data_IF_720611022622
#
_entry.id   IF_720611022622
#
_cell.length_a   1.000
_cell.length_b   1.000
_cell.length_c   1.000
_cell.angle_alpha   90.00
_cell.angle_beta   90.00
_cell.angle_gamma   90.00
#
_symmetry.space_group_name_H-M   'P 1'
#
loop_
_entity.id
_entity.type
_entity.pdbx_description
1 polymer ?
#
# COMPACT_ATOMS: atom_id res chain seq x y z
N UNK A 1 26.79 13.25 14.02
CA UNK A 1 26.37 12.07 14.81
C UNK A 1 25.78 11.43 14.08
N UNK A 2 26.32 9.55 14.47
CA UNK A 2 25.63 8.74 13.69
C UNK A 2 24.07 8.67 13.82
N UNK A 3 22.98 8.71 13.06
CA UNK A 3 22.01 8.31 13.47
C UNK A 3 20.75 7.38 12.41
N UNK A 4 19.55 6.54 12.61
CA UNK A 4 19.29 5.60 11.73
C UNK A 4 18.79 5.54 10.40
N UNK A 5 19.29 6.79 9.98
CA UNK A 5 19.68 7.27 8.35
C UNK A 5 20.51 7.32 7.66
N UNK A 6 21.36 7.34 8.77
CA UNK A 6 23.08 7.47 8.47
C UNK A 6 23.28 7.11 6.75
N UNK A 7 23.38 5.99 6.82
CA UNK A 7 23.43 5.07 5.55
C UNK A 7 22.18 5.65 4.29
N UNK A 8 21.14 5.89 4.66
CA UNK A 8 20.53 6.59 3.48
C UNK A 8 20.74 8.01 2.76
N UNK A 9 20.77 8.47 3.79
CA UNK A 9 21.50 10.28 3.86
C UNK A 9 23.04 10.05 2.62
N UNK A 10 23.87 8.85 3.50
CA UNK A 10 25.10 8.55 2.55
C UNK A 10 24.60 8.85 0.45
N UNK A 11 23.40 8.08 0.87
CA UNK A 11 22.95 7.45 -0.99
C UNK A 11 22.46 8.42 -1.55
N UNK A 12 21.48 9.67 -0.88
CA UNK A 12 20.23 10.66 -1.21
C UNK A 12 20.65 11.71 -1.18
N UNK A 13 21.59 11.99 0.34
CA UNK A 13 21.85 13.21 0.66
C UNK A 13 20.80 13.42 1.49
N UNK A 14 21.20 14.70 2.21
CA UNK A 14 20.52 15.44 3.41
C UNK A 14 19.57 16.17 3.26
N UNK A 15 19.38 16.88 1.85
CA UNK A 15 18.24 17.59 1.44
C UNK A 15 17.13 16.98 0.99
N UNK A 16 17.68 15.73 0.66
CA UNK A 16 16.54 14.26 -0.40
C UNK A 16 15.96 13.78 1.73
N UNK A 17 16.61 13.58 2.23
CA UNK A 17 16.16 12.95 3.19
C UNK A 17 15.27 14.23 4.48
N UNK A 18 15.64 15.47 4.15
CA UNK A 18 14.14 16.29 4.73
C UNK A 18 12.81 16.19 3.74
N UNK A 19 13.21 16.16 2.88
CA UNK A 19 11.81 16.19 1.06
C UNK A 19 10.61 15.16 1.98
N UNK A 20 11.66 14.19 2.45
CA UNK A 20 10.76 12.39 3.12
C UNK A 20 10.53 13.20 4.12
N UNK A 21 11.11 13.57 5.17
CA UNK A 21 10.87 13.76 6.34
C UNK A 21 9.78 15.12 6.87
N UNK A 22 9.27 15.42 5.72
CA UNK A 22 8.14 16.32 5.10
C UNK A 22 7.25 15.59 4.51
N UNK A 23 6.96 14.78 3.66
CA UNK A 23 6.18 14.32 3.25
C UNK A 23 5.31 13.85 3.92
N UNK A 24 4.24 13.60 3.75
CA UNK A 24 2.85 12.86 4.45
C UNK A 24 2.03 11.83 3.11
N UNK A 25 2.32 10.57 3.57
CA UNK A 25 1.86 9.77 3.26
C UNK A 25 0.75 8.61 3.63
N UNK A 26 -0.58 9.28 2.95
CA UNK A 26 -2.01 7.97 3.32
C UNK A 26 -1.61 6.43 2.42
N UNK A 27 -1.85 5.71 3.08
CA UNK A 27 -1.78 4.10 3.16
C UNK A 27 -3.02 3.53 3.69
N UNK A 28 -4.05 3.54 2.29
CA UNK A 28 -5.05 2.49 2.75
C UNK A 28 -5.05 1.05 2.53
N UNK A 29 -5.40 0.62 3.65
CA UNK A 29 -5.21 -1.17 3.39
C UNK A 29 -4.03 -1.62 4.25
N UNK A 30 -3.99 -1.92 5.73
CA UNK A 30 -2.44 -2.48 6.40
C UNK A 30 -2.53 -4.16 6.29
N UNK A 31 -2.80 -4.09 4.99
CA UNK A 31 -2.34 -5.63 4.49
C UNK A 31 -1.09 -6.35 4.25
N UNK A 32 -1.22 -7.39 3.69
CA UNK A 32 0.20 -7.75 3.04
C UNK A 32 1.17 -6.97 2.15
N UNK A 33 0.40 -6.04 1.68
CA UNK A 33 1.02 -5.05 0.70
C UNK A 33 1.51 -3.84 1.58
N UNK A 34 0.46 -3.02 1.99
CA UNK A 34 0.29 -1.64 2.84
C UNK A 34 1.37 -2.30 3.83
N UNK A 35 1.66 -2.82 4.61
CA UNK A 35 2.56 -3.11 5.97
C UNK A 35 3.73 -3.38 5.59
N UNK A 36 4.29 -3.58 4.62
CA UNK A 36 5.49 -3.37 3.78
C UNK A 36 5.59 -2.40 3.32
N UNK A 37 4.28 -1.42 2.92
CA UNK A 37 4.92 0.08 2.58
C UNK A 37 4.90 0.93 3.71
N UNK A 38 4.51 0.78 4.49
CA UNK A 38 4.20 1.46 6.01
C UNK A 38 6.24 1.27 6.30
N UNK A 39 6.55 -0.04 5.82
CA UNK A 39 7.73 -0.78 6.88
C UNK A 39 8.96 -0.07 5.67
N UNK A 40 9.04 0.48 4.71
CA UNK A 40 9.96 0.35 3.88
C UNK A 40 9.89 1.97 3.91
N UNK A 41 8.67 3.06 3.69
CA UNK A 41 9.00 4.34 3.69
C UNK A 41 9.06 4.60 5.47
N UNK A 42 8.69 4.11 6.40
CA UNK A 42 9.64 4.53 7.74
C UNK A 42 10.76 4.36 7.81
N UNK A 43 11.60 3.63 7.29
CA UNK A 43 12.89 3.37 6.65
C UNK A 43 13.62 4.24 6.56
N UNK A 44 12.95 4.92 5.27
CA UNK A 44 13.69 5.85 4.15
C UNK A 44 13.36 6.75 4.65
N UNK A 45 12.73 7.24 5.57
CA UNK A 45 12.44 8.16 6.63
C UNK A 45 11.62 9.48 6.29
N UNK A 46 10.63 9.01 5.60
CA UNK A 46 9.51 9.50 5.54
C UNK A 46 9.07 9.88 7.00
N UNK A 47 8.01 11.28 7.08
CA UNK A 47 7.80 11.40 8.53
C UNK A 47 6.46 11.66 9.07
N UNK A 48 5.49 11.60 7.97
CA UNK A 48 4.00 11.75 8.61
C UNK A 48 3.58 10.84 7.62
N UNK A 49 2.47 9.90 8.19
CA UNK A 49 1.35 9.20 7.84
C UNK A 49 0.03 9.34 8.24
N UNK A 50 -0.67 8.68 6.88
CA UNK A 50 -2.72 8.34 7.30
C UNK A 50 -2.25 6.88 7.41
N UNK A 51 -3.04 6.07 8.23
CA UNK A 51 -3.21 4.31 8.12
C UNK A 51 -4.78 4.43 8.07
N UNK A 52 -5.24 3.76 7.01
CA UNK A 52 -6.62 3.39 7.12
C UNK A 52 -6.76 2.15 6.67
N UNK A 53 -7.57 0.85 7.86
CA UNK A 53 -7.80 0.01 7.91
C UNK A 53 -8.72 -0.20 8.37
N UNK A 54 -9.69 -1.26 8.59
CA UNK A 54 -11.16 -1.44 9.42
C UNK A 54 -10.63 -2.88 10.03
N UNK A 55 -9.88 -3.49 9.74
CA UNK A 55 -9.40 -5.31 10.06
C UNK A 55 -8.89 -5.49 11.21
N UNK A 56 -8.91 -6.14 12.45
CA UNK A 56 -8.06 -6.67 12.95
C UNK A 56 -6.99 -7.84 12.62
N UNK A 57 -6.08 -7.57 13.13
CA UNK A 57 -5.52 -9.01 13.22
C UNK A 57 -5.75 -10.00 13.15
N UNK A 58 -5.24 -11.39 12.30
CA UNK A 58 -5.84 -12.73 12.35
C UNK A 58 -4.74 -13.47 12.26
N UNK A 59 -4.99 -15.11 12.82
CA UNK A 59 -4.09 -15.43 12.85
C UNK A 59 -3.69 -15.74 11.25
N UNK A 60 -4.69 -15.88 10.22
CA UNK A 60 -4.48 -16.46 8.83
C UNK A 60 -3.73 -14.85 8.33
N UNK A 61 -3.51 -14.02 8.89
CA UNK A 61 -2.52 -12.55 8.00
C UNK A 61 -0.65 -13.52 8.85
N UNK A 62 -0.58 -13.95 9.66
CA UNK A 62 1.04 -14.15 10.00
C UNK A 62 1.89 -14.86 9.07
N UNK A 63 1.51 -15.67 7.97
CA UNK A 63 2.10 -15.80 6.58
C UNK A 63 2.82 -14.91 5.80
N UNK A 64 1.84 -13.32 5.70
CA UNK A 64 2.08 -12.83 4.96
C UNK A 64 1.99 -11.06 5.33
N UNK A 65 1.74 -10.81 6.14
CA UNK A 65 1.73 -9.57 7.04
C UNK A 65 2.60 -9.12 8.34
N UNK A 66 3.63 -8.37 7.89
CA UNK A 66 4.55 -7.98 8.71
C UNK A 66 4.50 -7.67 10.14
N UNK A 67 3.10 -6.88 10.39
CA UNK A 67 2.15 -6.51 11.73
C UNK A 67 1.62 -7.98 12.56
N UNK A 68 1.71 -8.57 11.28
CA UNK A 68 0.88 -10.46 12.03
C UNK A 68 1.68 -10.71 12.84
N UNK A 69 1.59 -11.12 14.20
CA UNK A 69 2.32 -12.17 14.83
C UNK A 69 1.10 -12.64 15.85
N UNK A 70 2.00 -13.91 16.70
CA UNK A 70 1.17 -14.32 17.49
C UNK A 70 0.94 -12.81 18.58
N UNK A 71 1.47 -12.48 19.57
CA UNK A 71 1.39 -11.64 20.31
C UNK A 71 0.10 -10.00 19.50
N UNK A 72 -0.02 -10.55 18.69
CA UNK A 72 -0.80 -9.03 17.83
C UNK A 72 -2.27 -9.13 17.25
N UNK A 73 -2.74 -11.03 17.52
CA UNK A 73 -4.02 -11.35 16.89
C UNK A 73 -4.89 -10.64 17.90
N UNK A 74 -6.04 -10.00 17.00
CA UNK A 74 -6.81 -9.29 17.46
C UNK A 74 -7.18 -7.94 17.88
N UNK A 75 -5.65 -7.53 17.90
CA UNK A 75 -5.44 -6.14 18.09
C UNK A 75 -5.95 -5.58 16.52
N UNK A 76 -6.57 -4.38 17.03
CA UNK A 76 -6.44 -2.87 15.12
C UNK A 76 -5.41 -3.27 14.42
N UNK A 77 -4.97 -3.42 13.17
CA UNK A 77 -3.84 -3.45 12.26
C UNK A 77 -3.67 -1.48 12.47
N UNK A 78 -4.36 -1.18 12.04
CA UNK A 78 -3.60 0.11 12.04
C UNK A 78 -3.02 0.64 13.60
N UNK A 79 -3.28 0.06 14.90
CA UNK A 79 -2.78 0.31 15.75
C UNK A 79 -1.36 -0.32 16.04
N UNK A 80 -1.94 -1.32 15.59
CA UNK A 80 0.35 -2.45 15.76
C UNK A 80 0.97 -1.63 14.71
N UNK A 81 0.40 -1.19 13.71
CA UNK A 81 1.21 -0.89 12.45
C UNK A 81 1.60 0.65 13.08
N UNK A 82 1.00 1.04 13.77
CA UNK A 82 1.61 2.24 14.28
C UNK A 82 2.46 2.37 15.78
N UNK A 83 2.45 1.67 16.20
CA UNK A 83 3.38 1.24 17.57
C UNK A 83 4.53 0.62 16.65
N UNK A 84 4.43 -0.55 15.70
CA UNK A 84 5.59 -0.63 14.85
C UNK A 84 6.27 0.82 14.26
N UNK A 85 6.02 1.43 13.47
CA UNK A 85 6.59 2.67 12.79
C UNK A 85 7.05 3.42 13.87
N UNK A 86 7.02 3.24 14.99
CA UNK A 86 6.90 4.61 16.22
C UNK A 86 8.08 3.71 16.68
N UNK A 87 8.35 2.38 16.77
CA UNK A 87 9.31 1.96 17.35
C UNK A 87 10.52 1.91 16.30
N UNK A 88 10.46 1.82 14.91
CA UNK A 88 11.80 1.89 14.32
C UNK A 88 12.00 3.53 14.09
N UNK A 89 11.00 4.59 13.98
CA UNK A 89 11.24 6.00 13.96
C UNK A 89 9.87 6.74 15.29
N UNK A 90 10.59 7.27 16.47
CA UNK A 90 9.75 7.54 17.23
C UNK A 90 9.33 9.15 16.97
N UNK A 91 10.12 9.64 16.09
CA UNK A 91 9.89 11.05 15.53
C UNK A 91 8.61 11.22 14.47
N UNK A 92 8.25 10.28 14.09
CA UNK A 92 7.38 10.31 12.84
C UNK A 92 5.81 10.68 13.40
N UNK A 93 5.14 11.45 12.87
CA UNK A 93 3.50 11.67 13.35
C UNK A 93 2.71 10.69 12.68
N UNK A 94 1.52 9.78 13.12
CA UNK A 94 0.84 8.87 12.68
C UNK A 94 -0.40 9.16 12.88
N UNK A 95 -1.16 9.75 11.79
CA UNK A 95 -3.12 9.34 12.33
C UNK A 95 -3.64 8.05 11.29
N UNK A 96 -4.42 7.77 12.61
CA UNK A 96 -4.71 6.40 11.94
C UNK A 96 -6.13 6.45 12.20
N UNK A 97 -7.09 5.14 11.11
CA UNK A 97 -8.63 5.38 10.67
C UNK A 97 -8.81 3.91 10.94
N UNK A 98 -9.38 3.69 11.82
CA UNK A 98 -9.66 1.99 11.85
C UNK A 98 -11.28 2.31 11.73
N UNK A 99 -11.41 2.44 9.95
CA UNK A 99 -12.32 2.27 9.41
C UNK A 99 -12.19 1.93 7.88
N UNK A 100 -13.48 1.42 7.26
CA UNK A 100 -13.69 1.16 5.83
C UNK A 100 -13.67 2.33 4.90
N UNK A 101 -12.86 2.05 4.12
CA UNK A 101 -12.64 3.84 3.27
C UNK A 101 -13.79 3.36 2.01
N UNK A 102 -14.95 4.39 2.16
CA UNK A 102 -15.97 4.15 1.22
C UNK A 102 -15.78 5.90 0.63
N UNK A 103 -16.83 5.79 -0.52
CA UNK A 103 -17.45 6.85 -1.32
C UNK A 103 -17.94 8.12 -0.34
N UNK A 104 -18.44 7.85 0.74
CA UNK A 104 -19.04 8.30 1.81
C UNK A 104 -18.06 8.95 2.89
N UNK A 105 -16.83 8.54 3.04
CA UNK A 105 -15.62 8.88 3.53
C UNK A 105 -15.06 10.33 3.67
N UNK A 106 -15.01 11.01 4.30
CA UNK A 106 -14.79 12.47 4.48
C UNK A 106 -13.79 12.74 5.51
N UNK A 107 -12.84 13.51 4.87
CA UNK A 107 -11.96 14.06 5.89
C UNK A 107 -10.57 13.60 5.89
N UNK A 108 -10.02 12.32 5.12
CA UNK A 108 -9.08 11.63 5.26
C UNK A 108 -8.18 12.23 4.02
N UNK A 109 -8.86 12.09 2.70
CA UNK A 109 -7.80 12.34 1.63
C UNK A 109 -8.12 14.13 1.33
N UNK A 110 -6.89 14.68 1.18
CA UNK A 110 -6.95 16.36 1.31
C UNK A 110 -5.55 16.35 0.53
N UNK A 111 -5.46 17.98 0.59
CA UNK A 111 -4.61 18.66 -0.32
C UNK A 111 -3.37 18.38 0.91
N UNK A 112 -3.23 18.60 1.86
CA UNK A 112 -2.04 18.36 2.92
C UNK A 112 -1.00 16.83 2.27
N UNK A 113 -1.85 16.07 2.08
CA UNK A 113 -1.12 14.46 1.33
C UNK A 113 0.04 15.05 0.25
N UNK A 114 0.99 14.47 0.48
CA UNK A 114 2.04 14.28 -0.67
C UNK A 114 2.19 13.02 -1.43
N UNK A 115 1.57 12.02 -1.06
CA UNK A 115 0.76 10.58 -1.45
C UNK A 115 0.31 9.55 -0.88
N UNK A 116 -0.53 8.89 -1.77
CA UNK A 116 -1.33 8.09 -1.38
C UNK A 116 -1.05 7.02 -2.29
N UNK A 117 -1.48 6.13 -1.38
CA UNK A 117 -0.86 4.30 -1.38
C UNK A 117 -2.28 3.87 -1.14
N UNK A 118 -2.96 3.13 -2.57
CA UNK A 118 -4.26 2.17 -2.60
C UNK A 118 -3.47 0.57 -2.40
N UNK A 119 -3.47 -0.13 -1.19
CA UNK A 119 -2.88 -1.26 -1.16
C UNK A 119 -4.68 -2.14 -0.63
N UNK A 120 -5.62 -1.44 -0.43
CA UNK A 120 -7.15 -2.04 -0.16
C UNK A 120 -7.26 -3.23 -1.13
N UNK A 121 -8.14 -4.29 -1.11
CA UNK A 121 -8.86 -5.33 -1.72
C UNK A 121 -10.13 -4.86 -2.82
N UNK A 122 -10.63 -3.98 -2.07
CA UNK A 122 -12.18 -3.40 -2.20
C UNK A 122 -11.97 -2.26 -3.89
N UNK A 123 -12.64 -3.05 -4.97
CA UNK A 123 -12.86 -2.54 -6.27
C UNK A 123 -13.51 -1.40 -6.20
N UNK A 124 -14.38 -0.93 -5.07
CA UNK A 124 -15.02 0.78 -5.14
C UNK A 124 -14.61 1.14 -4.04
N UNK A 125 -13.66 0.92 -3.06
CA UNK A 125 -12.30 1.62 -2.66
C UNK A 125 -11.31 2.16 -3.61
N UNK A 126 -10.84 1.32 -4.62
CA UNK A 126 -9.59 1.43 -5.11
C UNK A 126 -10.38 2.41 -6.12
N UNK A 127 -11.47 2.38 -6.71
CA UNK A 127 -12.10 3.55 -7.91
C UNK A 127 -12.17 4.92 -7.37
N UNK A 128 -12.60 5.30 -6.03
CA UNK A 128 -13.11 6.66 -5.06
C UNK A 128 -11.49 6.77 -4.87
N UNK A 129 -10.62 6.24 -4.17
CA UNK A 129 -8.81 7.24 -4.07
C UNK A 129 -8.42 7.70 -5.39
N UNK A 130 -8.89 6.65 -6.80
CA UNK A 130 -8.32 7.01 -7.57
C UNK A 130 -8.73 8.73 -8.35
N UNK A 131 -10.35 8.41 -8.11
CA UNK A 131 -11.37 9.71 -8.45
C UNK A 131 -10.59 10.57 -7.27
N UNK A 132 -10.78 10.74 -6.08
CA UNK A 132 -10.22 11.71 -5.14
C UNK A 132 -8.35 12.27 -5.74
N UNK A 133 -7.86 11.26 -5.82
CA UNK A 133 -6.70 11.61 -6.17
C UNK A 133 -6.78 12.03 -7.52
N UNK A 134 -6.69 12.29 -8.59
CA UNK A 134 -6.84 12.98 -9.87
C UNK A 134 -7.39 14.06 -9.44
N UNK A 135 -8.65 14.40 -8.77
CA UNK A 135 -9.22 15.60 -8.52
C UNK A 135 -8.57 16.64 -7.66
N UNK A 136 -7.93 16.03 -6.71
CA UNK A 136 -7.14 17.06 -6.21
C UNK A 136 -5.54 16.97 -6.40
N UNK A 137 -5.44 16.55 -7.53
CA UNK A 137 -3.74 16.13 -8.21
C UNK A 137 -2.60 16.05 -7.24
N UNK A 138 -3.30 14.73 -6.58
CA UNK A 138 -2.37 14.00 -5.59
C UNK A 138 -1.56 13.13 -6.09
N UNK A 139 -0.52 12.69 -6.47
CA UNK A 139 0.14 11.35 -6.44
C UNK A 139 -0.13 9.97 -6.31
N UNK A 140 -0.94 8.94 -6.66
CA UNK A 140 -1.41 7.98 -6.45
C UNK A 140 -0.64 6.61 -7.06
N UNK A 141 -0.30 5.61 -6.22
CA UNK A 141 -0.16 4.21 -6.56
C UNK A 141 -0.94 3.58 -6.42
N UNK A 142 -1.57 2.59 -6.83
CA UNK A 142 -2.35 1.43 -6.73
C UNK A 142 -1.74 -0.04 -6.48
N UNK A 143 -1.84 -0.73 -5.70
CA UNK A 143 -1.32 -2.13 -5.91
C UNK A 143 -2.88 -3.14 -6.39
N UNK A 144 -1.81 -3.87 -7.66
CA UNK A 144 -3.11 -4.53 -7.92
C UNK A 144 -3.20 -6.30 -7.25
N UNK A 145 -3.48 -7.22 -7.68
CA UNK A 145 -3.68 -8.53 -7.46
C UNK A 145 -2.39 -9.03 -7.06
N UNK A 146 -2.72 -9.58 -5.63
CA UNK A 146 -0.94 -9.94 -5.43
C UNK A 146 -1.26 -11.44 -4.88
N UNK A 147 -2.66 -11.72 -4.67
CA UNK A 147 -2.52 -13.17 -4.42
C UNK A 147 -2.72 -14.41 -5.83
N UNK A 148 -2.27 -15.77 -5.26
CA UNK A 148 -2.57 -16.73 -6.33
C UNK A 148 -1.10 -16.84 -7.01
N UNK A 149 -0.05 -16.34 -6.59
CA UNK A 149 1.22 -16.13 -7.10
C UNK A 149 2.15 -16.75 -6.43
N UNK A 150 3.33 -17.17 -7.34
CA UNK A 150 4.47 -17.25 -6.51
C UNK A 150 5.90 -16.65 -6.85
N UNK A 151 6.03 -15.93 -7.71
CA UNK A 151 6.98 -15.47 -8.46
C UNK A 151 6.87 -14.01 -8.06
N UNK A 152 7.69 -13.44 -7.66
CA UNK A 152 7.60 -12.27 -7.29
C UNK A 152 8.87 -11.40 -7.80
N UNK A 153 9.62 -12.15 -8.59
CA UNK A 153 9.90 -10.93 -9.67
C UNK A 153 9.78 -10.55 -10.83
N UNK A 154 8.47 -11.01 -10.95
CA UNK A 154 7.75 -10.03 -12.32
C UNK A 154 6.69 -9.24 -11.82
N UNK A 155 7.08 -8.70 -10.57
CA UNK A 155 6.39 -6.98 -10.55
C UNK A 155 6.81 -6.00 -11.24
N UNK A 156 5.79 -5.46 -11.88
CA UNK A 156 5.93 -3.97 -12.50
C UNK A 156 5.63 -3.06 -12.13
N UNK A 157 6.01 -1.83 -12.40
CA UNK A 157 5.37 -0.69 -12.13
C UNK A 157 5.28 0.26 -13.83
N UNK A 158 3.75 0.45 -13.89
CA UNK A 158 3.64 0.93 -14.85
C UNK A 158 2.36 1.84 -15.03
N UNK A 159 1.57 2.46 -15.96
CA UNK A 159 0.42 3.05 -16.20
C UNK A 159 -0.72 1.61 -16.19
N UNK A 160 -2.24 1.82 -15.46
CA UNK A 160 -3.17 0.55 -15.66
C UNK A 160 -3.52 0.75 -16.88
N UNK A 161 -3.14 1.37 -18.00
CA UNK A 161 -3.56 1.21 -19.24
C UNK A 161 -3.02 0.41 -20.04
N UNK A 162 -1.59 0.21 -19.58
CA UNK A 162 -0.28 -0.88 -20.33
C UNK A 162 -0.09 -2.27 -19.22
N UNK A 163 -1.27 -2.74 -18.63
CA UNK A 163 -1.28 -3.84 -17.62
C UNK A 163 -1.55 -4.87 -18.53
N UNK A 164 -1.65 -6.14 -18.38
CA UNK A 164 -1.61 -7.63 -19.05
C UNK A 164 -2.05 -8.53 -17.73
N UNK A 165 -2.68 -9.70 -18.62
CA UNK A 165 -3.26 -10.74 -17.02
C UNK A 165 -3.87 -10.65 -15.54
N UNK A 166 -3.76 -9.16 -15.16
CA UNK A 166 -4.18 -8.81 -13.95
C UNK A 166 -5.64 -8.88 -13.96
N UNK A 167 -6.30 -9.95 -13.63
CA UNK A 167 -7.99 -9.64 -13.44
C UNK A 167 -8.81 -8.31 -12.65
N UNK A 168 -8.01 -8.10 -11.69
CA UNK A 168 -8.27 -6.57 -11.14
C UNK A 168 -7.77 -5.67 -11.71
N UNK A 169 -6.86 -5.19 -12.07
CA UNK A 169 -6.43 -4.62 -13.20
C UNK A 169 -7.53 -3.93 -14.43
N UNK A 170 -7.79 -5.00 -14.90
CA UNK A 170 -8.90 -5.39 -16.22
C UNK A 170 -10.05 -4.58 -15.37
N UNK A 171 -10.67 -4.43 -14.29
CA UNK A 171 -11.71 -4.18 -13.81
C UNK A 171 -11.61 -2.96 -13.70
N UNK A 172 -10.58 -2.39 -12.32
CA UNK A 172 -10.07 -1.21 -12.80
C UNK A 172 -10.15 -0.20 -14.20
N UNK A 173 -9.03 -1.04 -14.64
CA UNK A 173 -8.80 0.31 -16.09
C UNK A 173 -10.48 0.53 -16.72
N UNK A 174 -11.21 -0.56 -17.01
CA UNK A 174 -12.68 -0.25 -17.50
C UNK A 174 -13.59 0.87 -16.54
N UNK A 175 -13.53 0.52 -15.30
CA UNK A 175 -14.68 1.48 -14.43
C UNK A 175 -13.63 3.13 -14.31
N UNK A 176 -12.42 3.24 -14.24
CA UNK A 176 -11.46 4.97 -14.62
C UNK A 176 -12.00 5.44 -15.62
N UNK A 177 -11.92 4.15 -17.21
CA UNK A 177 -12.42 4.61 -18.24
C UNK A 177 -13.76 5.61 -18.32
N UNK A 178 -14.94 4.65 -18.00
CA UNK A 178 -16.00 5.43 -17.51
C UNK A 178 -16.24 7.00 -16.64
N UNK A 179 -15.09 6.79 -15.79
CA UNK A 179 -14.95 7.80 -15.41
C UNK A 179 -13.78 9.33 -15.92
N UNK A 180 -13.78 9.12 -16.63
CA UNK A 180 -12.73 9.88 -18.12
C UNK A 180 -11.08 10.06 -17.37
N UNK A 181 -10.95 8.94 -16.34
CA UNK A 181 -9.65 9.40 -15.91
C UNK A 181 -8.97 8.21 -16.33
N UNK A 182 -7.54 8.85 -17.01
CA UNK A 182 -7.06 8.19 -18.00
C UNK A 182 -5.34 7.42 -17.72
N UNK A 183 -4.91 7.83 -16.14
CA UNK A 183 -4.21 7.86 -15.84
C UNK A 183 -4.02 7.24 -14.42
N UNK A 184 -3.29 5.73 -14.10
CA UNK A 184 -3.33 5.50 -12.75
C UNK A 184 -1.81 4.21 -12.82
N UNK A 185 -0.75 5.16 -12.00
CA UNK A 185 0.55 4.50 -11.59
C UNK A 185 0.43 3.27 -11.05
N UNK A 186 0.81 1.91 -11.00
CA UNK A 186 0.41 0.70 -10.53
C UNK A 186 1.05 -0.03 -10.47
N UNK A 187 1.00 -1.13 -9.43
CA UNK A 187 2.49 -2.49 -9.33
C UNK A 187 1.39 -3.73 -9.09
N UNK A 188 1.30 -4.17 -10.25
CA UNK A 188 0.89 -5.28 -10.95
C UNK A 188 2.03 -6.45 -11.50
N UNK A 189 1.64 -7.27 -11.25
CA UNK A 189 2.67 -8.68 -11.74
C UNK A 189 2.28 -9.28 -13.11
N UNK A 190 2.78 -9.84 -13.85
CA UNK A 190 2.70 -10.22 -14.99
C UNK A 190 2.68 -11.82 -14.96
N UNK A 191 2.96 -12.60 -13.57
CA UNK A 191 2.11 -13.62 -13.76
C UNK A 191 0.65 -13.98 -14.00
N UNK A 192 0.05 -15.23 -14.18
CA UNK A 192 -0.88 -15.54 -14.69
C UNK A 192 -0.80 -16.01 -13.01
N UNK A 193 -2.40 -15.85 -12.27
CA UNK A 193 -2.67 -16.27 -11.24
C UNK A 193 -2.84 -17.92 -11.47
N UNK A 194 -2.70 -18.56 -10.41
CA UNK A 194 -2.46 -19.91 -9.90
C UNK A 194 -4.16 -20.27 -9.68
N UNK A 195 -4.33 -20.91 -11.03
CA UNK A 195 -6.25 -21.28 -10.55
C UNK A 195 -6.22 -22.05 -9.07
N UNK A 196 -6.92 -21.66 -8.04
CA UNK A 196 -7.06 -22.62 -6.82
C UNK A 196 -8.54 -22.66 -6.59
N UNK A 197 -8.92 -23.81 -6.39
CA UNK A 197 -10.11 -24.12 -6.07
C UNK A 197 -10.50 -24.04 -4.25
N UNK A 198 -10.09 -23.10 -3.88
CA UNK A 198 -10.61 -22.79 -2.29
C UNK A 198 -11.24 -21.83 -2.07
N UNK A 199 -12.84 -22.62 -2.01
CA UNK A 199 -13.73 -21.90 -1.66
C UNK A 199 -14.28 -21.80 -0.19
N UNK A 200 -14.01 -20.39 0.43
CA UNK A 200 -14.64 -20.21 1.95
C UNK A 200 -16.06 -20.98 1.97
N UNK A 201 -15.80 -21.95 3.00
CA UNK A 201 -17.55 -22.58 3.57
C UNK A 201 -18.35 -21.33 4.01
N UNK A 202 -17.94 -20.47 4.45
CA UNK A 202 -18.71 -19.73 5.41
C UNK A 202 -19.61 -18.43 4.48
N UNK A 203 -18.86 -18.40 3.48
CA UNK A 203 -18.73 -17.15 3.00
C UNK A 203 -19.09 -17.26 1.44
N UNK A 204 -19.22 -18.74 1.02
CA UNK A 204 -18.82 -18.94 -0.43
C UNK A 204 -18.39 -18.65 -1.55
N UNK A 205 -17.53 -17.99 -1.27
CA UNK A 205 -16.29 -17.18 -1.68
C UNK A 205 -15.27 -17.78 -2.29
N UNK A 206 -14.48 -17.47 -3.33
CA UNK A 206 -13.29 -17.87 -3.60
C UNK A 206 -12.07 -17.49 -2.82
N UNK A 207 -11.43 -17.80 -1.42
CA UNK A 207 -10.17 -16.71 -1.10
C UNK A 207 -9.06 -17.35 -1.64
N UNK A 208 -8.50 -16.20 -2.26
CA UNK A 208 -7.26 -16.15 -2.83
C UNK A 208 -6.21 -17.10 -1.96
N UNK A 209 -5.06 -17.75 -2.36
CA UNK A 209 -3.70 -18.24 -1.79
C UNK A 209 -2.84 -17.03 -2.01
N UNK A 210 -1.80 -16.83 -0.51
CA UNK A 210 -1.14 -15.98 -0.29
C UNK A 210 0.39 -16.47 0.22
N UNK A 211 1.38 -16.28 -0.26
CA UNK A 211 2.97 -16.34 0.91
C UNK A 211 3.80 -15.12 1.07
N UNK A 212 4.53 -15.08 1.58
CA UNK A 212 5.33 -14.22 2.31
C UNK A 212 5.66 -13.08 1.52
N UNK A 213 6.28 -13.49 0.51
CA UNK A 213 7.34 -12.82 -0.39
C UNK A 213 6.95 -12.34 -1.71
N UNK A 214 5.46 -12.78 -1.71
CA UNK A 214 5.02 -12.14 -2.93
C UNK A 214 4.46 -10.60 -3.01
N UNK A 215 3.39 -10.85 -2.09
CA UNK A 215 2.77 -9.56 -1.62
C UNK A 215 3.34 -8.39 -0.66
N UNK A 216 5.05 -8.62 -0.33
CA UNK A 216 5.85 -8.38 0.65
C UNK A 216 6.68 -7.56 -0.14
N UNK A 217 6.88 -8.30 -1.09
CA UNK A 217 7.98 -7.50 -2.92
C UNK A 217 6.99 -6.37 -3.33
N UNK A 218 5.67 -6.55 -3.47
CA UNK A 218 5.00 -5.35 -4.02
C UNK A 218 5.07 -4.58 -3.39
N UNK A 219 5.01 -4.82 -1.77
CA UNK A 219 4.75 -3.31 -0.97
C UNK A 219 6.28 -2.85 -1.02
N UNK A 220 7.44 -3.15 -0.62
CA UNK A 220 8.66 -3.01 -1.37
C UNK A 220 8.91 -2.08 -2.07
N UNK A 221 8.35 -2.78 -3.25
CA UNK A 221 8.35 -2.42 -4.72
C UNK A 221 7.68 -0.84 -4.52
N UNK A 222 6.81 -0.24 -4.47
CA UNK A 222 5.77 0.42 -3.98
C UNK A 222 6.47 1.60 -3.25
N UNK A 223 7.23 1.33 -2.20
CA UNK A 223 7.88 2.13 -1.08
C UNK A 223 8.75 3.01 -1.85
N UNK A 224 9.67 2.09 -2.25
CA UNK A 224 11.03 2.21 -3.47
C UNK A 224 10.23 3.65 -4.90
N UNK A 225 9.15 3.39 -5.47
CA UNK A 225 8.63 3.77 -6.23
C UNK A 225 8.25 5.29 -5.98
N UNK A 226 7.54 5.00 -4.32
CA UNK A 226 7.33 6.75 -4.09
C UNK A 226 8.12 7.34 -3.71
N UNK A 227 9.57 6.98 -2.89
CA UNK A 227 10.72 7.50 -2.67
C UNK A 227 10.92 8.56 -3.39
N UNK A 228 11.05 7.70 -5.26
CA UNK A 228 11.98 8.30 -6.23
C UNK A 228 10.88 9.64 -6.71
N UNK A 229 9.67 9.29 -6.66
CA UNK A 229 8.36 10.31 -7.09
C UNK A 229 8.59 11.36 -5.96
N UNK A 230 8.49 11.17 -4.97
CA UNK A 230 8.73 12.78 -4.32
C UNK A 230 10.35 12.97 -4.22
N UNK A 231 11.20 12.73 -3.97
CA UNK A 231 12.75 12.94 -4.81
C UNK A 231 13.06 13.63 -6.10
N UNK A 232 12.11 13.66 -7.09
CA UNK A 232 12.01 13.16 -8.45
C UNK A 232 13.08 13.06 -8.82
N UNK A 233 13.62 11.39 -8.83
CA UNK A 233 14.35 10.86 -9.58
C UNK A 233 14.11 9.70 -10.67
#
# INVERSE_FOLDING_TARGET
MLNRFSRTEVLIGKDSLEKLKNAKVAIFGIGGVGSYVLEGLVRAGVGNFVLVDKDDVDITNINRQIIATTSTIGKPKVEVAKSRALDINPDINIQIYKEFFTPETKGIVDKSLTYIVDAVDNVTAKIELAVRADKLNIPIISSMGTGNKLDNTKFEITDISKTSVCPLAKVIRKELRKRNIKKLKVVYSKEEPIKVKNIDTKTGKNTPGSVSFVPSVAGLTIAGEIVRDILKM
#
